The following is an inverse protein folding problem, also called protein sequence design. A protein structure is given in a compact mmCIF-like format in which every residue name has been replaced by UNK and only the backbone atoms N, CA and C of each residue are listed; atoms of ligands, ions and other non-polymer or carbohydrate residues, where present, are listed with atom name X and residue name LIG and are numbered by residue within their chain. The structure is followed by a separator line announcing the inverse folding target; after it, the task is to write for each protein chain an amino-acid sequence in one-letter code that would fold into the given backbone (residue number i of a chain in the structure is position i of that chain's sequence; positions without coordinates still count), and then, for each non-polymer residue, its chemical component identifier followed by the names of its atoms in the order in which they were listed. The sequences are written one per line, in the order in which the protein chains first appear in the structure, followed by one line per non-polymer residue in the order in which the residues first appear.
data_IF_159491664179
#
_entry.id   IF_159491664179
#
_cell.length_a   1.000
_cell.length_b   1.000
_cell.length_c   1.000
_cell.angle_alpha   90.00
_cell.angle_beta   90.00
_cell.angle_gamma   90.00
#
_symmetry.space_group_name_H-M   'P 1'
#
loop_
_entity.id
_entity.type
_entity.pdbx_description
1 polymer ?
#
# COMPACT_ATOMS: atom_id res chain seq x y z
N UNK A 1 23.44 -14.33 -12.70
CA UNK A 1 23.77 -14.04 -11.43
C UNK A 1 22.27 -13.30 -11.29
N UNK A 2 21.35 -13.51 -10.83
CA UNK A 2 19.93 -13.25 -11.05
C UNK A 2 20.24 -12.01 -10.33
N UNK A 3 19.00 -11.06 -10.75
CA UNK A 3 18.64 -9.40 -10.03
C UNK A 3 18.39 -8.95 -8.55
N UNK A 4 17.99 -9.99 -8.28
CA UNK A 4 17.83 -10.35 -6.87
C UNK A 4 18.84 -9.99 -6.24
N UNK A 5 19.52 -10.93 -6.12
CA UNK A 5 21.28 -11.01 -5.21
C UNK A 5 21.79 -9.75 -5.90
N UNK A 6 21.83 -9.25 -7.01
CA UNK A 6 23.08 -7.67 -7.13
C UNK A 6 22.27 -6.85 -6.20
N UNK A 7 21.16 -6.23 -5.70
CA UNK A 7 20.03 -5.80 -5.10
C UNK A 7 20.78 -5.81 -3.97
N UNK A 8 21.19 -7.29 -3.42
CA UNK A 8 21.43 -7.38 -1.95
C UNK A 8 22.63 -6.60 -1.77
N UNK A 9 22.96 -5.88 -0.17
CA UNK A 9 24.15 -5.36 0.30
C UNK A 9 25.30 -6.98 -0.36
N UNK A 10 26.60 -6.04 -0.42
CA UNK A 10 27.56 -7.59 -0.66
C UNK A 10 28.10 -8.40 0.67
N UNK A 11 27.89 -7.70 1.54
CA UNK A 11 28.43 -8.43 2.70
C UNK A 11 27.36 -9.78 3.02
N UNK A 12 26.23 -9.28 2.64
CA UNK A 12 24.92 -10.55 2.95
C UNK A 12 25.08 -11.56 1.60
N UNK A 13 25.63 -11.23 0.27
CA UNK A 13 24.94 -11.78 -0.86
C UNK A 13 25.45 -13.26 -0.43
N UNK A 14 26.36 -14.22 0.08
CA UNK A 14 26.34 -15.30 0.16
C UNK A 14 25.46 -15.82 0.98
N UNK A 15 25.19 -15.26 2.35
CA UNK A 15 23.91 -15.66 3.29
C UNK A 15 22.71 -15.86 2.49
N UNK A 16 22.24 -14.47 2.02
CA UNK A 16 20.97 -15.35 1.33
C UNK A 16 21.46 -16.03 0.62
N UNK A 17 22.49 -15.98 -0.18
CA UNK A 17 21.86 -17.43 -1.53
C UNK A 17 22.23 -18.50 -0.32
N UNK A 18 22.60 -18.70 0.27
CA UNK A 18 22.83 -20.11 1.33
C UNK A 18 21.46 -20.19 1.84
N UNK A 19 20.73 -19.15 2.27
CA UNK A 19 19.65 -19.10 2.91
C UNK A 19 18.29 -19.60 1.74
N UNK A 20 18.34 -19.00 0.65
CA UNK A 20 17.21 -19.50 -0.39
C UNK A 20 17.74 -20.81 -1.17
N UNK A 21 18.81 -21.10 -0.93
CA UNK A 21 19.21 -22.94 -1.29
C UNK A 21 18.85 -23.77 -0.20
N UNK A 22 18.35 -23.29 1.09
CA UNK A 22 17.80 -24.36 2.01
C UNK A 22 16.35 -24.83 1.38
N UNK A 23 16.02 -25.56 2.09
CA UNK A 23 14.70 -26.01 2.45
C UNK A 23 13.77 -25.27 2.95
N UNK A 24 14.17 -24.40 4.02
CA UNK A 24 12.96 -23.27 4.51
C UNK A 24 13.63 -22.09 4.77
N UNK A 25 12.82 -21.25 4.15
CA UNK A 25 13.14 -19.84 4.23
C UNK A 25 12.40 -18.95 5.39
N UNK A 26 13.20 -18.61 6.33
CA UNK A 26 12.19 -17.77 7.08
C UNK A 26 11.98 -16.67 6.68
N UNK A 27 10.85 -15.91 6.31
CA UNK A 27 10.40 -14.43 5.91
C UNK A 27 9.13 -13.69 6.87
N UNK A 28 9.62 -12.40 6.54
CA UNK A 28 8.35 -11.98 7.38
C UNK A 28 7.75 -10.71 5.93
N UNK A 29 6.48 -11.07 6.21
CA UNK A 29 5.52 -9.98 5.62
C UNK A 29 5.67 -8.75 6.02
N UNK A 30 6.02 -7.65 5.14
CA UNK A 30 6.28 -5.91 5.94
C UNK A 30 4.89 -5.20 5.11
N UNK A 31 3.74 -4.80 5.88
CA UNK A 31 3.43 -3.48 4.92
C UNK A 31 4.06 -1.84 5.40
N UNK A 32 3.86 -0.88 4.65
CA UNK A 32 4.15 0.45 4.69
C UNK A 32 3.47 1.01 4.29
N UNK A 33 2.55 2.27 5.24
CA UNK A 33 1.70 2.97 4.36
C UNK A 33 2.32 4.49 4.83
N UNK A 34 2.39 5.32 4.04
CA UNK A 34 2.64 7.08 4.15
C UNK A 34 1.61 7.78 5.04
N UNK A 35 1.22 7.53 5.78
CA UNK A 35 -0.26 8.84 6.42
C UNK A 35 0.69 9.85 6.40
N UNK A 36 0.29 11.11 6.39
CA UNK A 36 0.29 12.33 6.08
C UNK A 36 0.96 12.65 7.16
N UNK A 37 0.66 12.51 8.82
CA UNK A 37 1.01 12.21 10.20
C UNK A 37 2.01 11.78 10.37
N UNK A 38 1.95 10.52 10.28
CA UNK A 38 2.92 9.70 9.99
C UNK A 38 2.88 8.06 9.53
N UNK A 39 4.15 8.02 8.72
CA UNK A 39 3.91 6.13 8.03
C UNK A 39 4.02 4.91 8.95
N UNK A 40 3.11 4.40 9.26
CA UNK A 40 2.88 2.89 9.65
C UNK A 40 3.73 2.16 9.01
N UNK A 41 4.48 1.22 10.03
CA UNK A 41 5.32 0.38 9.30
C UNK A 41 4.98 -1.14 10.31
N UNK A 42 4.25 -2.14 9.80
CA UNK A 42 3.91 -3.73 10.00
C UNK A 42 4.47 -4.86 9.39
N UNK A 43 4.38 -5.53 10.68
CA UNK A 43 5.02 -6.73 9.97
C UNK A 43 4.43 -7.86 10.39
N UNK A 44 4.28 -9.01 9.85
CA UNK A 44 3.48 -10.04 10.73
C UNK A 44 4.17 -10.72 11.80
N UNK A 45 5.17 -10.76 11.95
CA UNK A 45 5.94 -10.82 13.27
C UNK A 45 5.64 -9.95 14.28
N UNK A 46 5.56 -11.07 15.64
CA UNK A 46 5.40 -10.36 17.11
C UNK A 46 6.57 -9.61 17.23
N UNK A 47 7.75 -9.67 17.45
CA UNK A 47 8.91 -9.05 17.58
C UNK A 47 9.31 -7.84 16.27
N UNK A 48 9.11 -6.45 16.97
CA UNK A 48 9.53 -5.46 15.85
C UNK A 48 11.19 -5.93 15.75
N UNK A 49 11.49 -4.96 14.57
CA UNK A 49 12.69 -4.97 14.03
C UNK A 49 13.39 -4.17 13.15
N UNK A 50 14.58 -3.83 13.26
CA UNK A 50 14.84 -2.46 12.05
C UNK A 50 16.00 -3.54 10.99
N UNK A 51 15.50 -2.34 10.03
CA UNK A 51 16.12 -3.24 8.47
C UNK A 51 17.11 -3.03 8.47
N UNK A 52 17.84 -3.37 7.51
CA UNK A 52 19.39 -2.85 6.75
C UNK A 52 19.30 -2.22 6.01
N UNK A 53 18.47 -1.76 4.97
CA UNK A 53 18.30 -0.95 3.71
C UNK A 53 17.97 0.56 4.20
N UNK A 54 17.00 0.77 5.27
CA UNK A 54 16.61 2.05 5.55
C UNK A 54 16.46 2.66 6.96
N UNK A 55 16.90 1.59 7.99
CA UNK A 55 17.18 1.73 8.94
C UNK A 55 15.57 1.85 9.97
N UNK A 56 14.55 1.38 9.07
CA UNK A 56 12.90 1.91 9.85
C UNK A 56 13.09 0.38 10.38
N UNK A 57 12.21 1.01 11.45
CA UNK A 57 11.28 -0.01 12.53
C UNK A 57 10.48 -0.53 11.93
N UNK A 58 9.92 -1.72 12.02
CA UNK A 58 9.11 -2.25 11.63
C UNK A 58 8.28 -2.73 12.80
N UNK A 59 6.86 -2.27 13.16
CA UNK A 59 6.33 -2.52 14.44
C UNK A 59 5.71 -4.19 14.29
N UNK A 60 5.48 -4.99 15.43
CA UNK A 60 4.96 -6.46 15.56
C UNK A 60 3.82 -5.95 15.13
N UNK A 61 3.30 -6.67 14.50
CA UNK A 61 1.43 -6.73 13.85
C UNK A 61 1.39 -8.04 13.47
N UNK A 62 1.43 -9.34 14.40
CA UNK A 62 1.14 -10.45 14.26
C UNK A 62 -0.36 -10.69 14.09
N UNK A 63 -0.53 -11.33 13.29
CA UNK A 63 -2.76 -11.51 13.40
C UNK A 63 -2.82 -10.04 12.68
N UNK A 64 -2.55 -9.00 12.29
CA UNK A 64 -3.31 -7.71 11.60
C UNK A 64 -3.24 -7.78 10.40
N UNK A 65 -2.12 -8.55 9.34
CA UNK A 65 -2.40 -8.70 8.03
C UNK A 65 -3.03 -9.97 7.80
N UNK A 66 -4.84 -9.36 7.79
CA UNK A 66 -5.46 -10.76 8.00
C UNK A 66 -6.18 -11.57 6.01
N UNK A 67 -5.46 -10.05 5.28
CA UNK A 67 -5.54 -10.60 3.40
C UNK A 67 -4.70 -9.52 2.92
N UNK A 68 -4.31 -10.75 2.23
CA UNK A 68 -3.03 -10.30 0.99
C UNK A 68 -3.85 -10.12 -0.51
N UNK A 69 -3.97 -9.37 -0.94
CA UNK A 69 -5.21 -9.57 -2.29
C UNK A 69 -4.00 -10.49 -2.90
N UNK A 70 -4.42 -11.05 -3.78
CA UNK A 70 -3.97 -11.97 -5.26
C UNK A 70 -3.41 -10.98 -6.10
N UNK A 71 -1.69 -11.05 -5.86
CA UNK A 71 -1.52 -10.13 -6.76
C UNK A 71 -1.03 -10.88 -8.23
N UNK A 72 -2.08 -10.67 -9.17
CA UNK A 72 -2.51 -11.23 -10.15
C UNK A 72 -2.26 -9.90 -11.45
N UNK A 73 -1.22 -10.58 -12.30
CA UNK A 73 -0.35 -10.23 -13.71
C UNK A 73 -0.65 -10.65 -14.55
N UNK A 74 -0.80 -9.87 -15.87
CA UNK A 74 -0.35 -10.66 -16.74
C UNK A 74 -0.90 -9.85 -18.17
N UNK A 75 -0.24 -9.92 -19.38
CA UNK A 75 -0.20 -9.16 -20.36
C UNK A 75 -1.60 -8.43 -21.03
N UNK A 76 -2.78 -9.66 -20.78
CA UNK A 76 -4.25 -9.09 -21.17
C UNK A 76 -5.03 -8.35 -19.73
N UNK A 77 -4.33 -8.52 -18.40
CA UNK A 77 -5.01 -8.30 -17.37
C UNK A 77 -5.02 -6.92 -17.28
N UNK A 78 -6.44 -5.95 -17.20
CA UNK A 78 -6.50 -4.60 -16.41
C UNK A 78 -6.04 -4.62 -15.49
N UNK A 79 -4.54 -3.77 -14.78
CA UNK A 79 -4.10 -3.93 -13.51
C UNK A 79 -5.09 -3.82 -12.00
N UNK A 80 -5.14 -4.82 -11.41
CA UNK A 80 -6.36 -4.70 -10.72
C UNK A 80 -6.06 -3.81 -9.10
N UNK A 81 -7.01 -3.13 -8.76
CA UNK A 81 -6.91 -2.37 -7.31
C UNK A 81 -6.75 -3.16 -6.56
N UNK A 82 -5.73 -3.16 -5.56
CA UNK A 82 -5.10 -4.29 -4.56
C UNK A 82 -6.22 -3.58 -3.36
N UNK A 83 -6.45 -4.69 -2.54
CA UNK A 83 -7.36 -4.16 -0.99
C UNK A 83 -6.18 -4.45 0.11
N UNK A 84 -5.68 -4.30 1.01
CA UNK A 84 -4.99 -5.00 2.23
C UNK A 84 -5.96 -4.45 3.29
N UNK A 85 -6.31 -5.65 4.57
CA UNK A 85 -7.12 -5.77 5.19
C UNK A 85 -6.76 -5.67 6.52
N UNK A 86 -6.83 -5.07 7.41
CA UNK A 86 -6.45 -4.96 8.72
C UNK A 86 -7.45 -5.25 9.49
N UNK A 87 -7.34 -6.31 10.41
CA UNK A 87 -7.83 -6.91 11.38
C UNK A 87 -7.55 -6.21 12.98
N UNK A 88 -8.57 -5.75 13.64
CA UNK A 88 -8.24 -5.54 15.01
C UNK A 88 -9.37 -6.08 16.07
N UNK A 89 -8.74 -7.12 16.47
CA UNK A 89 -9.59 -7.65 17.52
C UNK A 89 -10.07 -6.53 18.54
N UNK A 90 -11.11 -6.46 19.10
CA UNK A 90 -11.70 -5.93 20.24
C UNK A 90 -10.61 -5.70 21.59
N UNK A 91 -10.67 -7.14 21.74
CA UNK A 91 -9.42 -7.89 22.89
C UNK A 91 -8.28 -7.04 22.70
N UNK A 92 -7.36 -6.42 21.52
CA UNK A 92 -6.38 -5.87 21.55
C UNK A 92 -6.06 -4.37 20.83
N UNK A 93 -7.37 -3.81 21.62
CA UNK A 93 -7.98 -2.42 21.99
C UNK A 93 -7.68 -1.39 23.50
N UNK A 94 -7.09 -0.86 23.55
CA UNK A 94 -6.84 -0.49 25.21
C UNK A 94 -8.08 1.04 25.26
N UNK A 95 -8.40 1.55 24.17
CA UNK A 95 -8.70 3.05 23.86
C UNK A 95 -10.19 3.08 24.07
N UNK A 96 -10.95 3.41 25.00
CA UNK A 96 -12.44 3.67 25.32
C UNK A 96 -12.99 4.33 24.24
N UNK A 97 -12.83 5.00 23.10
CA UNK A 97 -13.26 5.70 21.67
C UNK A 97 -12.86 5.01 20.72
N UNK A 98 -11.82 3.81 20.74
CA UNK A 98 -11.96 3.18 19.66
C UNK A 98 -12.12 3.14 18.04
N UNK A 99 -13.22 3.53 18.43
CA UNK A 99 -14.27 3.11 17.22
C UNK A 99 -14.35 4.31 16.21
N UNK A 100 -14.83 5.23 16.90
CA UNK A 100 -14.73 6.90 16.70
C UNK A 100 -13.66 7.41 15.97
N UNK A 101 -12.43 7.29 16.55
CA UNK A 101 -11.31 7.45 16.51
C UNK A 101 -11.11 6.83 14.87
N UNK A 102 -11.43 5.34 14.78
CA UNK A 102 -10.98 5.02 13.72
C UNK A 102 -11.62 5.41 12.48
N UNK A 103 -13.33 5.90 12.50
CA UNK A 103 -14.08 6.14 11.61
C UNK A 103 -13.36 7.61 11.40
N UNK A 104 -13.15 8.71 11.99
CA UNK A 104 -12.68 9.53 11.83
C UNK A 104 -11.31 9.76 10.82
N UNK A 105 -10.44 8.60 11.63
CA UNK A 105 -9.32 8.11 10.41
C UNK A 105 -9.28 8.03 9.29
N UNK A 106 -10.67 7.20 8.66
CA UNK A 106 -11.50 6.57 7.57
C UNK A 106 -11.64 7.41 6.48
N UNK A 107 -12.49 8.93 7.54
CA UNK A 107 -13.02 9.95 7.13
C UNK A 107 -11.75 10.18 6.69
N UNK A 108 -10.84 11.02 7.06
CA UNK A 108 -9.83 12.17 7.06
C UNK A 108 -9.03 11.35 5.35
N UNK A 109 -9.56 11.98 4.33
CA UNK A 109 -9.23 11.37 2.66
C UNK A 109 -7.94 11.82 2.61
N UNK A 110 -7.84 13.14 3.12
CA UNK A 110 -6.25 13.98 3.21
C UNK A 110 -4.91 13.31 3.43
N UNK A 111 -5.48 12.63 5.20
CA UNK A 111 -4.29 11.81 5.28
C UNK A 111 -3.79 10.78 4.82
N UNK A 112 -4.39 10.30 3.83
CA UNK A 112 -4.03 9.19 3.19
C UNK A 112 -4.18 8.67 1.85
N UNK A 113 -4.98 9.47 0.89
CA UNK A 113 -5.10 9.72 -0.29
C UNK A 113 -4.18 9.75 -1.30
N UNK A 114 -3.93 9.37 -2.64
CA UNK A 114 -2.69 9.93 -3.09
C UNK A 114 -1.04 9.29 -2.84
N UNK A 115 -0.79 8.99 -1.30
CA UNK A 115 0.41 8.38 -0.79
C UNK A 115 0.53 7.03 -1.34
N UNK A 116 2.22 7.08 -0.70
CA UNK A 116 2.40 5.71 -0.95
C UNK A 116 1.90 4.17 -0.05
N UNK A 117 1.88 3.14 -0.53
CA UNK A 117 1.89 1.60 0.15
C UNK A 117 2.35 0.85 -0.41
N UNK A 118 3.07 0.34 0.50
CA UNK A 118 3.98 -1.11 -0.34
C UNK A 118 4.38 -2.31 0.45
N UNK A 119 4.35 -3.27 -0.04
CA UNK A 119 3.73 -4.43 1.00
C UNK A 119 5.55 -5.18 0.44
N UNK A 120 6.18 -5.61 1.52
CA UNK A 120 7.48 -5.73 1.55
C UNK A 120 8.09 -7.32 2.03
N UNK A 121 9.11 -8.20 1.59
CA UNK A 121 9.48 -9.12 2.14
C UNK A 121 10.78 -9.29 2.82
N UNK A 122 10.72 -9.60 4.03
CA UNK A 122 12.21 -9.45 4.60
C UNK A 122 12.85 -10.97 5.12
N UNK A 123 13.63 -11.37 5.03
CA UNK A 123 14.76 -12.52 4.91
C UNK A 123 15.02 -12.35 6.51
N UNK A 124 14.92 -13.79 7.24
CA UNK A 124 15.90 -13.90 8.44
C UNK A 124 16.64 -15.00 8.50
N UNK A 125 17.67 -14.78 9.55
CA UNK A 125 18.64 -15.88 9.41
C UNK A 125 17.90 -16.75 10.71
N UNK A 126 17.73 -18.17 10.32
CA UNK A 126 16.75 -18.95 11.52
C UNK A 126 17.92 -19.44 12.46
N UNK A 127 18.55 -18.92 12.85
CA UNK A 127 19.36 -19.14 13.66
C UNK A 127 19.16 -17.95 14.67
N UNK A 128 20.17 -16.41 14.34
CA UNK A 128 20.11 -15.28 15.25
C UNK A 128 18.66 -14.70 14.97
N UNK A 129 17.69 -14.92 14.43
CA UNK A 129 16.46 -14.65 13.94
C UNK A 129 16.14 -12.75 13.40
N UNK A 130 17.60 -12.62 13.26
CA UNK A 130 18.07 -11.19 12.83
C UNK A 130 17.76 -11.27 11.29
N UNK A 131 17.66 -9.94 10.81
CA UNK A 131 16.88 -9.40 9.36
C UNK A 131 18.64 -10.23 8.36
N UNK A 132 18.33 -10.42 7.28
CA UNK A 132 19.74 -10.77 6.15
C UNK A 132 18.67 -9.94 5.38
N UNK A 133 20.37 -9.37 4.27
CA UNK A 133 20.18 -8.57 3.60
C UNK A 133 19.09 -7.48 3.60
N UNK A 134 18.58 -6.75 2.46
CA UNK A 134 18.04 -5.93 2.31
C UNK A 134 16.19 -6.52 2.35
N UNK A 135 15.58 -5.89 2.52
CA UNK A 135 14.03 -5.57 2.46
C UNK A 135 13.79 -5.61 0.40
N UNK A 136 12.69 -6.51 0.25
CA UNK A 136 12.42 -6.53 -1.25
C UNK A 136 11.01 -6.55 -1.42
N UNK A 137 10.33 -5.65 -2.06
CA UNK A 137 8.83 -5.29 -2.93
C UNK A 137 7.99 -6.49 -3.19
N UNK A 138 7.46 -7.13 -3.01
CA UNK A 138 6.54 -7.74 -3.54
C UNK A 138 5.04 -7.19 -4.20
N UNK A 139 4.60 -5.90 -3.31
CA UNK A 139 3.96 -4.55 -4.19
C UNK A 139 4.29 -2.94 -3.59
N UNK A 140 4.15 -2.15 -5.03
CA UNK A 140 4.15 -1.16 -4.33
C UNK A 140 2.90 -0.34 -5.11
N UNK A 141 2.55 0.57 -4.55
CA UNK A 141 1.00 1.26 -4.72
C UNK A 141 0.67 1.97 -4.41
N UNK A 142 -0.33 2.81 -4.83
CA UNK A 142 -0.77 4.06 -3.89
C UNK A 142 -2.14 4.18 -3.35
N UNK A 143 -2.24 4.87 -2.00
CA UNK A 143 -3.42 4.61 -1.37
C UNK A 143 -4.96 5.30 -2.07
N UNK A 144 -5.76 4.91 -2.22
CA UNK A 144 -6.82 5.29 -2.91
C UNK A 144 -8.19 5.72 -1.53
N UNK A 145 -8.90 4.08 -1.32
CA UNK A 145 -9.50 4.58 -0.70
C UNK A 145 -9.58 3.23 0.55
N UNK A 146 -9.65 4.18 2.15
CA UNK A 146 -10.13 3.25 3.04
C UNK A 146 -12.00 2.99 3.26
N UNK A 147 -12.05 2.00 3.78
CA UNK A 147 -13.24 1.49 4.29
C UNK A 147 -12.79 1.10 6.23
N UNK A 148 -13.83 1.08 6.60
CA UNK A 148 -13.84 0.53 7.77
C UNK A 148 -15.03 -0.21 7.99
N UNK A 149 -15.39 -2.09 8.73
CA UNK A 149 -16.12 -2.46 8.84
C UNK A 149 -16.46 -3.16 10.47
N UNK A 150 -17.28 -2.55 11.24
CA UNK A 150 -17.26 -3.48 12.45
C UNK A 150 -18.21 -4.76 13.30
N UNK A 151 -17.64 -6.01 12.62
CA UNK A 151 -18.13 -7.23 13.09
C UNK A 151 -18.53 -6.97 14.60
N UNK A 152 -19.10 -8.73 14.99
CA UNK A 152 -19.38 -8.68 16.58
C UNK A 152 -17.42 -8.85 16.71
N UNK A 153 -16.84 -8.56 17.63
CA UNK A 153 -15.65 -8.89 18.31
C UNK A 153 -14.45 -8.29 18.19
N UNK A 154 -14.51 -7.07 16.87
CA UNK A 154 -13.63 -6.46 16.43
C UNK A 154 -13.92 -4.82 15.18
N UNK A 155 -12.76 -4.67 14.71
CA UNK A 155 -12.98 -3.95 13.11
C UNK A 155 -12.13 -4.47 12.13
N UNK A 156 -12.47 -4.21 11.02
CA UNK A 156 -12.02 -4.64 10.13
C UNK A 156 -11.64 -3.24 9.01
N UNK A 157 -10.82 -2.69 9.10
CA UNK A 157 -10.39 -1.65 8.05
C UNK A 157 -9.38 -1.85 6.76
N UNK A 158 -10.18 -1.97 5.91
CA UNK A 158 -9.61 -2.12 4.51
C UNK A 158 -9.25 -0.89 3.45
N UNK A 159 -8.29 -1.01 3.14
CA UNK A 159 -7.47 0.07 2.20
C UNK A 159 -7.23 -0.56 0.68
N UNK A 160 -8.06 -0.06 -0.03
CA UNK A 160 -7.48 -0.34 -1.25
C UNK A 160 -6.21 0.86 -1.97
N UNK A 161 -5.41 0.20 -3.05
CA UNK A 161 -4.42 0.88 -3.11
C UNK A 161 -4.27 0.69 -4.71
N UNK A 162 -4.05 1.36 -5.50
CA UNK A 162 -3.85 1.32 -6.94
C UNK A 162 -2.69 0.72 -7.48
N UNK A 163 -2.23 -0.19 -8.05
CA UNK A 163 -1.11 -0.95 -8.43
C UNK A 163 -0.80 0.25 -9.72
N UNK A 164 0.92 0.12 -9.90
CA UNK A 164 1.14 0.99 -10.64
C UNK A 164 1.24 1.04 -12.58
N UNK A 165 0.26 -0.03 -12.53
CA UNK A 165 -0.57 0.13 -13.93
C UNK A 165 -2.44 0.32 -13.92
N UNK A 166 -2.64 0.44 -12.53
CA UNK A 166 -4.11 0.75 -12.20
C UNK A 166 -4.73 1.72 -13.50
N UNK A 167 -4.54 2.74 -13.68
CA UNK A 167 -4.96 3.76 -14.74
C UNK A 167 -4.30 3.52 -16.22
N UNK A 168 -3.51 2.55 -16.70
CA UNK A 168 -2.85 2.24 -18.04
C UNK A 168 -4.11 2.25 -18.76
N UNK A 169 -4.32 2.89 -19.87
CA UNK A 169 -5.21 2.95 -20.90
C UNK A 169 -6.58 3.86 -19.72
N UNK A 170 -6.91 4.56 -18.78
CA UNK A 170 -8.00 5.79 -18.66
C UNK A 170 -7.47 7.02 -19.28
N UNK A 171 -8.09 7.11 -20.13
CA UNK A 171 -7.89 8.12 -20.79
C UNK A 171 -7.89 9.39 -19.80
N UNK A 172 -6.92 10.47 -20.12
CA UNK A 172 -7.46 11.22 -18.82
C UNK A 172 -8.41 12.26 -18.63
N UNK A 173 -9.11 11.94 -17.95
CA UNK A 173 -10.72 12.49 -17.80
C UNK A 173 -10.71 13.39 -16.99
N UNK A 174 -10.82 14.41 -17.94
CA UNK A 174 -11.18 16.32 -17.84
C UNK A 174 -12.52 16.47 -17.76
N UNK A 175 -13.09 16.85 -16.72
CA UNK A 175 -14.30 17.57 -16.16
C UNK A 175 -13.85 18.93 -17.22
N UNK A 176 -14.73 18.88 -18.16
CA UNK A 176 -15.06 20.15 -19.12
C UNK A 176 -15.32 21.11 -18.18
N UNK A 177 -15.06 21.50 -16.92
CA UNK A 177 -15.54 22.48 -15.89
C UNK A 177 -14.46 23.42 -15.70
N UNK A 178 -15.34 24.34 -15.48
CA UNK A 178 -14.90 26.03 -15.17
C UNK A 178 -13.60 25.55 -13.81
N UNK A 179 -13.48 24.66 -13.05
CA UNK A 179 -12.35 24.20 -11.98
C UNK A 179 -11.29 23.84 -12.91
N UNK A 180 -11.55 23.26 -13.83
CA UNK A 180 -10.27 22.10 -14.44
C UNK A 180 -9.54 22.84 -15.38
N UNK A 181 -10.37 24.11 -15.61
CA UNK A 181 -9.82 25.48 -16.81
C UNK A 181 -8.74 26.25 -15.51
N UNK A 182 -9.54 26.06 -14.45
CA UNK A 182 -8.81 27.33 -13.47
C UNK A 182 -7.64 26.66 -12.94
N UNK A 183 -7.80 25.44 -13.06
CA UNK A 183 -6.43 24.31 -12.64
C UNK A 183 -5.29 24.36 -13.54
N UNK A 184 -5.43 24.06 -14.68
CA UNK A 184 -4.61 24.48 -15.81
C UNK A 184 -4.26 25.79 -16.51
N UNK A 185 -5.55 26.79 -16.75
CA UNK A 185 -4.84 28.04 -16.65
C UNK A 185 -5.74 29.19 -16.05
N UNK A 186 -4.99 29.19 -15.10
CA UNK A 186 -5.90 30.47 -13.74
C UNK A 186 -6.56 31.78 -14.53
N UNK A 187 -6.03 32.57 -15.82
CA UNK A 187 -6.16 33.69 -16.12
C UNK A 187 -7.68 33.19 -17.39
N UNK A 188 -7.69 31.89 -17.55
CA UNK A 188 -8.73 31.65 -18.49
C UNK A 188 -10.41 31.58 -17.85
N UNK A 189 -11.15 32.00 -18.67
CA UNK A 189 -12.68 32.08 -18.65
C UNK A 189 -13.37 31.50 -18.98
N UNK A 190 -13.51 30.87 -20.38
CA UNK A 190 -13.86 30.36 -21.07
C UNK A 190 -15.38 28.85 -20.91
N UNK A 191 -14.86 28.60 -19.37
CA UNK A 191 -16.13 27.40 -18.90
C UNK A 191 -16.72 28.05 -17.49
N UNK A 192 -16.65 29.38 -17.76
CA UNK A 192 -17.36 29.86 -16.58
C UNK A 192 -18.89 30.53 -16.58
N UNK A 193 -19.46 29.71 -17.48
CA UNK A 193 -21.23 29.13 -18.10
C UNK A 193 -21.23 27.91 -18.68
N UNK A 194 -20.71 26.85 -18.62
CA UNK A 194 -20.63 25.87 -18.96
C UNK A 194 -21.14 25.28 -17.63
N UNK A 195 -22.51 24.71 -17.59
CA UNK A 195 -22.69 23.54 -16.47
C UNK A 195 -22.13 22.76 -17.05
N UNK A 196 -21.58 22.05 -15.07
CA UNK A 196 -20.60 21.28 -15.00
C UNK A 196 -21.58 19.61 -15.36
N UNK A 197 -20.77 19.13 -16.77
CA UNK A 197 -21.34 17.63 -17.31
C UNK A 197 -20.33 16.98 -16.71
N UNK A 198 -20.30 15.66 -15.78
CA UNK A 198 -19.66 14.58 -15.71
C UNK A 198 -19.95 13.79 -17.04
N UNK A 199 -19.58 13.94 -18.64
CA UNK A 199 -19.90 12.99 -19.49
C UNK A 199 -18.86 12.41 -19.57
N UNK A 200 -18.82 10.89 -19.93
CA UNK A 200 -17.41 10.71 -20.76
C UNK A 200 -17.20 10.97 -21.70
N UNK A 201 -16.42 12.07 -22.50
CA UNK A 201 -16.15 11.73 -24.06
C UNK A 201 -15.88 10.42 -24.94
N UNK A 202 -16.81 10.51 -25.53
CA UNK A 202 -16.55 9.47 -26.31
C UNK A 202 -16.08 10.08 -27.67
N UNK A 203 -14.59 10.13 -28.32
CA UNK A 203 -14.39 10.66 -29.13
C UNK A 203 -15.04 9.28 -30.41
N UNK A 204 -16.10 9.63 -31.02
CA UNK A 204 -16.16 8.88 -32.27
C UNK A 204 -15.02 8.48 -33.33
N UNK A 205 -14.71 7.35 -33.65
CA UNK A 205 -13.65 7.45 -34.55
C UNK A 205 -14.28 8.04 -36.41
N UNK A 206 -13.58 8.72 -36.53
CA UNK A 206 -13.70 9.64 -37.74
C UNK A 206 -12.56 9.03 -38.92
#
# INVERSE_FOLDING_TARGET
MTEFLRAQPEEYRNQVMALLASDAVQMAVLLHLDFATAPIRLSNRNIPFTDLKWGHTWGGGGGLLVGLPEVNGGDDQLAPFHEYRLGLPDEWIEVENWAADLVEMVGDVAEYRGRDAGLYGQLFDPNSNQPIGHPFAFDIGIMDRMTVAFPRGGAIVSLTTESFMARKGVPVYGMQTYFDQKRRHPTDEGLQFVTEAGKLISWTDW
#
